data_IF_492039354430
#
_entry.id   IF_492039354430
#
_cell.length_a   1.000
_cell.length_b   1.000
_cell.length_c   1.000
_cell.angle_alpha   90.00
_cell.angle_beta   90.00
_cell.angle_gamma   90.00
#
_symmetry.space_group_name_H-M   'P 1'
#
loop_
_entity.id
_entity.type
_entity.pdbx_description
1 polymer ?
#
# COMPACT_ATOMS: atom_id res chain seq x y z
N UNK A 1 29.03 -22.27 13.69
CA UNK A 1 27.64 -23.09 13.59
C UNK A 1 27.10 -21.95 14.61
N UNK A 2 26.15 -21.05 14.25
CA UNK A 2 25.60 -20.14 15.05
C UNK A 2 25.01 -20.84 16.39
N UNK A 3 25.27 -20.51 17.50
CA UNK A 3 25.85 -20.78 18.60
C UNK A 3 23.43 -20.97 19.06
N UNK A 4 23.44 -19.96 18.64
CA UNK A 4 21.49 -19.55 18.82
C UNK A 4 20.86 -20.36 18.04
N UNK A 5 21.35 -20.83 17.08
CA UNK A 5 20.28 -22.14 16.19
C UNK A 5 20.81 -23.43 16.85
N UNK A 6 21.55 -23.14 17.13
CA UNK A 6 21.69 -24.69 18.36
C UNK A 6 20.66 -25.00 19.30
N UNK A 7 20.69 -23.65 20.17
CA UNK A 7 19.85 -23.30 21.35
C UNK A 7 18.45 -23.29 20.90
N UNK A 8 18.04 -23.15 19.64
CA UNK A 8 16.80 -22.56 19.19
C UNK A 8 16.28 -24.63 18.70
N UNK A 9 17.23 -25.35 18.26
CA UNK A 9 17.00 -27.17 17.81
C UNK A 9 16.78 -27.45 19.38
N UNK A 10 17.69 -27.31 20.43
CA UNK A 10 17.56 -28.29 21.52
C UNK A 10 16.00 -27.91 21.86
N UNK A 11 16.12 -26.21 22.35
CA UNK A 11 14.17 -25.88 22.97
C UNK A 11 13.23 -26.80 22.39
N UNK A 12 13.37 -26.70 20.68
CA UNK A 12 12.41 -27.26 19.40
C UNK A 12 12.04 -28.71 20.34
N UNK A 13 13.51 -29.61 20.20
CA UNK A 13 13.21 -30.83 20.98
C UNK A 13 12.62 -31.15 21.88
N UNK A 14 13.09 -30.44 23.08
CA UNK A 14 12.95 -30.82 24.03
C UNK A 14 11.76 -30.44 24.80
N UNK A 15 10.87 -29.02 23.77
CA UNK A 15 9.47 -28.58 24.07
C UNK A 15 8.38 -30.01 23.44
N UNK A 16 8.95 -30.54 22.62
CA UNK A 16 8.18 -31.23 21.25
C UNK A 16 7.86 -32.80 22.32
N UNK A 17 8.94 -33.05 23.28
CA UNK A 17 9.59 -34.10 23.51
C UNK A 17 8.57 -34.25 25.19
N UNK A 18 8.63 -33.28 25.83
CA UNK A 18 7.99 -32.98 27.10
C UNK A 18 5.95 -32.32 26.63
N UNK A 19 5.51 -31.94 25.46
CA UNK A 19 4.54 -32.57 25.12
C UNK A 19 3.84 -33.85 24.96
N UNK A 20 4.79 -34.49 24.00
CA UNK A 20 4.65 -35.87 23.93
C UNK A 20 4.37 -36.79 25.05
N UNK A 21 5.33 -36.53 26.28
CA UNK A 21 4.68 -37.22 27.47
C UNK A 21 3.87 -36.71 28.03
N UNK A 22 2.95 -35.61 27.79
CA UNK A 22 1.67 -35.54 28.60
C UNK A 22 0.68 -35.59 27.55
N UNK A 23 0.44 -36.48 26.53
CA UNK A 23 -0.69 -36.70 25.51
C UNK A 23 -0.63 -37.86 26.36
N UNK A 24 -2.47 -37.84 25.79
CA UNK A 24 -3.51 -38.74 26.80
C UNK A 24 -3.84 -38.26 28.83
N UNK A 25 -3.05 -37.35 29.20
CA UNK A 25 -3.42 -36.68 30.70
C UNK A 25 -3.93 -35.68 30.50
N UNK A 26 -3.11 -34.56 29.71
CA UNK A 26 -3.66 -33.22 29.72
C UNK A 26 -3.90 -32.73 28.29
N UNK A 27 -3.52 -33.47 26.93
CA UNK A 27 -3.32 -32.86 26.10
C UNK A 27 -4.01 -33.98 25.22
N UNK A 28 -4.97 -33.44 23.71
CA UNK A 28 -5.68 -34.49 23.31
C UNK A 28 -4.68 -35.69 22.35
N UNK A 29 -5.28 -36.43 22.59
CA UNK A 29 -4.51 -37.30 21.27
C UNK A 29 -4.33 -37.25 19.69
N UNK A 30 -3.05 -37.08 19.07
CA UNK A 30 -3.61 -36.47 17.65
C UNK A 30 -2.85 -34.91 17.78
N UNK A 31 -2.52 -34.57 18.24
CA UNK A 31 -2.25 -33.37 18.37
C UNK A 31 -0.86 -32.97 18.49
N UNK A 32 0.07 -33.38 18.34
CA UNK A 32 1.44 -33.33 18.60
C UNK A 32 2.13 -33.06 17.40
N UNK A 33 1.44 -33.31 15.97
CA UNK A 33 1.82 -32.87 15.02
C UNK A 33 1.71 -31.10 14.70
N UNK A 34 0.29 -30.69 15.06
CA UNK A 34 0.19 -29.40 15.13
C UNK A 34 1.22 -28.70 15.87
N UNK A 35 0.96 -29.03 17.32
CA UNK A 35 1.55 -28.48 18.22
C UNK A 35 3.19 -28.42 17.67
N UNK A 36 4.19 -29.31 17.31
CA UNK A 36 5.40 -29.19 16.54
C UNK A 36 5.59 -28.32 15.50
N UNK A 37 4.42 -27.98 14.78
CA UNK A 37 4.17 -26.97 13.33
C UNK A 37 4.38 -25.83 13.93
N UNK A 38 3.76 -25.23 15.10
CA UNK A 38 3.49 -24.11 16.17
C UNK A 38 4.35 -23.98 17.11
N UNK A 39 5.62 -24.57 17.45
CA UNK A 39 6.96 -24.68 17.79
C UNK A 39 7.39 -24.09 17.57
N UNK A 40 7.52 -24.74 16.11
CA UNK A 40 8.84 -24.39 14.93
C UNK A 40 8.82 -23.09 14.27
N UNK A 41 7.40 -22.21 13.96
CA UNK A 41 6.70 -21.25 13.23
C UNK A 41 7.48 -19.67 14.44
N UNK A 42 6.97 -20.59 15.82
CA UNK A 42 6.88 -20.04 16.84
C UNK A 42 8.49 -18.96 17.03
N UNK A 43 9.50 -20.62 16.87
CA UNK A 43 10.69 -19.87 17.00
C UNK A 43 11.47 -20.09 15.99
N UNK A 44 11.19 -19.94 14.84
CA UNK A 44 11.34 -19.30 13.76
C UNK A 44 11.35 -17.89 13.47
N UNK A 45 10.05 -17.17 13.95
CA UNK A 45 10.13 -15.92 14.12
C UNK A 45 10.28 -14.97 14.93
N UNK A 46 10.78 -16.05 16.24
CA UNK A 46 11.69 -15.59 17.78
C UNK A 46 13.27 -15.37 17.45
N UNK A 47 13.62 -16.31 16.32
CA UNK A 47 15.04 -15.77 15.59
C UNK A 47 15.01 -14.82 14.65
N UNK A 48 14.10 -14.10 14.08
CA UNK A 48 14.51 -13.20 12.71
C UNK A 48 13.56 -12.27 14.14
N UNK A 49 12.95 -11.85 14.74
CA UNK A 49 12.84 -10.53 15.90
C UNK A 49 13.96 -10.65 16.46
N UNK A 50 15.15 -11.36 17.24
CA UNK A 50 16.41 -11.41 17.81
C UNK A 50 17.15 -11.21 16.97
N UNK A 51 17.59 -11.63 15.37
CA UNK A 51 18.35 -11.23 14.76
C UNK A 51 18.46 -9.86 13.98
N UNK A 52 17.03 -9.25 14.09
CA UNK A 52 16.58 -7.91 13.46
C UNK A 52 16.99 -6.76 14.89
N UNK A 53 16.73 -7.12 16.05
CA UNK A 53 16.81 -6.55 17.53
C UNK A 53 18.52 -6.40 17.34
N UNK A 54 19.18 -7.40 16.67
CA UNK A 54 20.90 -7.72 17.37
C UNK A 54 21.54 -6.11 15.93
N UNK A 55 20.62 -6.10 15.62
CA UNK A 55 21.51 -4.74 14.53
C UNK A 55 22.22 -5.37 13.31
N UNK A 56 21.82 -6.27 13.24
CA UNK A 56 22.08 -7.74 11.98
C UNK A 56 21.14 -6.63 10.72
N UNK A 57 22.32 -6.63 9.92
CA UNK A 57 21.84 -5.97 8.13
C UNK A 57 20.63 -7.38 7.95
N UNK A 58 19.40 -7.40 7.70
CA UNK A 58 18.85 -8.35 6.96
C UNK A 58 17.71 -6.88 5.66
N UNK A 59 18.23 -7.82 5.40
CA UNK A 59 17.99 -7.32 3.38
C UNK A 59 16.34 -7.82 3.20
N UNK A 60 15.63 -6.11 3.50
CA UNK A 60 14.30 -6.06 3.10
C UNK A 60 14.31 -6.13 1.26
N UNK A 61 13.80 -7.04 0.47
CA UNK A 61 13.35 -7.12 -0.74
C UNK A 61 12.52 -5.64 -1.00
N UNK A 62 12.98 -5.08 -1.83
CA UNK A 62 11.95 -3.81 -2.31
C UNK A 62 10.46 -4.42 -2.62
N UNK A 63 9.68 -4.01 -2.66
CA UNK A 63 8.61 -4.44 -3.40
C UNK A 63 8.39 -3.81 -4.81
N UNK A 64 8.40 -4.17 -5.92
CA UNK A 64 8.43 -3.39 -7.61
C UNK A 64 7.38 -2.76 -7.41
N UNK A 65 6.17 -2.43 -7.38
CA UNK A 65 5.23 -1.55 -7.05
C UNK A 65 5.49 -0.28 -6.56
N UNK A 66 6.08 -0.57 -4.86
CA UNK A 66 5.90 0.56 -4.43
C UNK A 66 7.27 1.40 -4.96
N UNK A 67 8.19 0.71 -5.23
CA UNK A 67 9.25 1.36 -6.09
C UNK A 67 8.79 2.09 -6.82
N UNK A 68 7.75 1.61 -8.26
CA UNK A 68 7.65 2.62 -9.59
C UNK A 68 6.37 3.54 -8.81
N UNK A 69 5.79 3.93 -7.82
CA UNK A 69 5.17 4.68 -7.48
C UNK A 69 6.34 5.75 -7.34
N UNK A 70 7.05 5.39 -6.15
CA UNK A 70 8.17 6.42 -6.16
C UNK A 70 8.55 7.44 -7.04
N UNK A 71 9.55 6.01 -8.54
CA UNK A 71 9.81 6.67 -9.77
C UNK A 71 8.83 7.56 -10.81
N UNK A 72 7.73 6.69 -10.60
CA UNK A 72 6.34 7.59 -11.35
C UNK A 72 6.57 9.04 -10.66
N UNK A 73 6.05 9.11 -9.50
CA UNK A 73 6.28 10.57 -9.11
C UNK A 73 7.46 11.51 -9.14
N UNK A 74 8.84 10.59 -9.40
CA UNK A 74 10.33 11.96 -9.37
C UNK A 74 10.52 11.64 -10.86
N UNK A 75 10.04 11.20 -11.57
CA UNK A 75 9.76 11.35 -13.22
C UNK A 75 8.43 12.54 -12.97
N UNK A 76 7.50 12.72 -12.66
CA UNK A 76 6.69 13.92 -12.71
C UNK A 76 6.97 15.05 -12.34
N UNK A 77 7.99 15.22 -11.36
CA UNK A 77 9.00 16.29 -11.29
C UNK A 77 9.63 16.46 -12.17
N UNK A 78 10.22 16.07 -12.39
CA UNK A 78 11.63 16.20 -13.43
C UNK A 78 11.11 16.39 -15.01
N UNK A 79 9.76 16.13 -15.04
CA UNK A 79 8.82 16.98 -16.20
C UNK A 79 8.12 17.75 -15.80
N UNK A 80 7.96 18.62 -14.64
CA UNK A 80 7.53 19.80 -14.75
C UNK A 80 5.70 19.53 -15.00
N UNK A 81 5.24 18.15 -14.20
CA UNK A 81 3.71 17.74 -14.51
C UNK A 81 3.45 17.40 -13.73
N UNK A 82 2.16 17.52 -13.67
CA UNK A 82 1.23 16.96 -12.59
C UNK A 82 1.02 14.98 -12.44
N UNK A 83 1.11 14.76 -10.87
CA UNK A 83 0.56 13.32 -11.14
C UNK A 83 -1.11 13.22 -10.81
N UNK A 84 -1.54 12.50 -11.48
CA UNK A 84 -2.90 12.05 -11.76
C UNK A 84 -3.34 10.80 -10.34
N UNK A 85 -4.09 10.75 -9.94
CA UNK A 85 -4.29 9.54 -8.47
C UNK A 85 -6.17 9.00 -8.80
N UNK A 86 -6.34 7.97 -8.82
CA UNK A 86 -8.01 8.36 -9.08
C UNK A 86 -8.24 7.15 -8.07
N UNK A 87 -8.53 6.90 -7.01
CA UNK A 87 -8.90 5.95 -6.22
C UNK A 87 -10.34 4.96 -6.78
N UNK A 88 -11.06 4.92 -7.45
CA UNK A 88 -11.99 4.20 -8.12
C UNK A 88 -13.15 4.80 -8.16
N UNK A 89 -14.20 4.00 -8.46
CA UNK A 89 -15.21 4.39 -8.57
C UNK A 89 -16.49 4.11 -7.19
N UNK A 90 -16.00 3.67 -6.31
CA UNK A 90 -16.93 2.84 -5.48
C UNK A 90 -16.52 3.56 -4.31
N UNK A 91 -17.37 3.42 -3.13
CA UNK A 91 -17.49 4.49 -1.75
C UNK A 91 -16.43 3.71 -0.91
N UNK A 92 -16.26 4.12 0.25
CA UNK A 92 -15.56 3.74 1.74
C UNK A 92 -15.97 2.29 2.05
N UNK A 93 -17.45 1.55 1.63
CA UNK A 93 -17.46 0.23 1.82
C UNK A 93 -16.77 -0.64 2.03
N UNK A 94 -15.82 -0.35 0.33
CA UNK A 94 -15.22 -1.47 -0.02
C UNK A 94 -13.43 -1.05 0.13
N UNK A 95 -13.13 -2.50 0.59
CA UNK A 95 -12.02 -2.50 1.29
C UNK A 95 -10.49 -1.68 -0.08
N UNK A 96 -10.65 -2.14 -1.07
CA UNK A 96 -9.96 -1.88 -2.46
C UNK A 96 -9.96 -0.05 -2.42
N UNK A 97 -11.45 0.56 -2.18
CA UNK A 97 -10.96 2.10 -1.93
C UNK A 97 -10.58 2.44 -1.00
N UNK A 98 -10.83 1.70 0.37
CA UNK A 98 -9.98 1.93 1.34
C UNK A 98 -8.32 1.75 0.92
N UNK A 99 -7.87 0.75 0.90
CA UNK A 99 -6.78 0.60 0.88
C UNK A 99 -5.81 1.66 -0.36
N UNK A 100 -6.58 2.07 -1.69
CA UNK A 100 -6.30 2.84 -2.35
C UNK A 100 -6.24 4.08 -1.81
N UNK A 101 -6.72 5.00 -0.75
CA UNK A 101 -6.46 6.37 -0.21
C UNK A 101 -5.39 6.02 0.74
N UNK A 102 -5.06 4.63 1.38
CA UNK A 102 -3.89 4.84 2.34
C UNK A 102 -2.71 4.97 1.18
N UNK A 103 -2.80 4.36 0.09
CA UNK A 103 -1.24 4.41 -1.21
C UNK A 103 -1.49 5.90 -1.74
N UNK A 104 -2.69 6.63 -1.65
CA UNK A 104 -2.86 8.29 -1.86
C UNK A 104 -2.13 9.13 -0.85
N UNK A 105 -2.12 8.48 0.33
CA UNK A 105 -1.61 9.15 1.75
C UNK A 105 0.28 9.38 1.39
N UNK A 106 0.47 7.79 1.14
CA UNK A 106 2.11 7.45 0.26
C UNK A 106 2.27 8.69 -0.80
N UNK A 107 1.39 8.84 -2.36
CA UNK A 107 1.69 9.57 -3.00
C UNK A 107 1.51 10.67 -2.58
N UNK A 108 0.91 11.40 -1.98
CA UNK A 108 0.33 12.86 -1.37
C UNK A 108 1.62 13.41 -0.44
N UNK A 109 2.47 12.57 0.25
CA UNK A 109 3.82 12.66 0.85
C UNK A 109 5.04 12.79 0.25
N UNK A 110 4.81 12.25 -0.86
CA UNK A 110 6.23 12.01 -2.25
C UNK A 110 5.91 13.22 -2.68
N UNK A 111 4.53 13.92 -3.48
CA UNK A 111 4.75 15.11 -4.34
C UNK A 111 4.66 16.25 -3.17
N UNK A 112 4.55 16.07 -1.95
CA UNK A 112 4.84 17.37 -1.00
C UNK A 112 6.05 17.42 -0.88
N UNK A 113 7.01 16.51 -0.80
CA UNK A 113 8.60 16.39 -0.15
C UNK A 113 8.94 16.86 -2.17
N UNK A 114 8.42 16.59 -3.14
CA UNK A 114 9.34 16.30 -4.61
C UNK A 114 8.56 18.06 -4.93
N UNK A 115 7.40 18.63 -4.83
CA UNK A 115 7.05 20.10 -5.03
C UNK A 115 5.94 19.78 -6.44
N UNK A 116 5.48 17.82 -6.48
CA UNK A 116 5.08 18.08 -7.20
C UNK A 116 3.13 18.18 -7.47
N UNK A 117 3.01 18.93 -8.33
CA UNK A 117 1.22 18.51 -8.67
C UNK A 117 0.60 17.82 -8.34
N UNK A 118 -0.69 17.65 -7.55
CA UNK A 118 -1.54 16.31 -7.24
C UNK A 118 -2.81 16.49 -7.81
N UNK A 119 -3.33 15.97 -8.58
CA UNK A 119 -4.78 16.25 -8.84
C UNK A 119 -5.17 15.02 -8.56
N UNK A 120 -6.74 14.78 -7.94
CA UNK A 120 -7.36 13.64 -7.61
C UNK A 120 -8.71 13.53 -7.49
N UNK A 121 -9.27 13.11 -8.51
CA UNK A 121 -10.30 13.32 -9.46
C UNK A 121 -11.71 12.34 -8.82
N UNK A 122 -12.44 12.03 -7.83
CA UNK A 122 -13.50 11.23 -7.60
C UNK A 122 -14.39 11.25 -7.51
N UNK A 123 -15.06 9.85 -7.36
CA UNK A 123 -16.51 9.45 -7.69
C UNK A 123 -17.71 9.42 -7.08
N UNK A 124 -17.02 9.40 -5.81
CA UNK A 124 -18.25 9.80 -4.29
C UNK A 124 -17.73 10.81 -3.38
N UNK A 125 -18.78 11.43 -2.54
CA UNK A 125 -18.16 12.45 -1.89
C UNK A 125 -17.74 12.30 -0.63
N UNK A 126 -18.09 10.91 0.04
CA UNK A 126 -17.22 10.50 0.89
C UNK A 126 -16.00 10.25 1.15
N UNK A 127 -15.49 9.56 -0.43
CA UNK A 127 -14.12 9.27 -0.55
C UNK A 127 -13.43 10.50 -1.13
N UNK A 128 -14.19 11.95 -1.46
CA UNK A 128 -14.03 13.16 -1.33
C UNK A 128 -13.26 13.59 -0.15
N UNK A 129 -13.83 13.43 1.18
CA UNK A 129 -13.68 14.22 2.57
C UNK A 129 -12.32 13.77 3.26
N UNK A 130 -12.76 11.90 2.80
CA UNK A 130 -11.50 11.40 3.41
C UNK A 130 -9.82 11.64 2.41
N UNK A 131 -9.93 11.63 1.64
CA UNK A 131 -9.00 11.78 0.67
C UNK A 131 -8.24 13.01 0.73
N UNK A 132 -9.33 14.31 1.13
CA UNK A 132 -8.51 15.36 1.39
C UNK A 132 -8.18 15.09 2.81
N UNK A 133 -8.48 14.89 3.69
CA UNK A 133 -8.04 14.35 5.11
C UNK A 133 -6.53 13.93 5.31
N UNK A 134 -6.62 12.86 4.37
CA UNK A 134 -5.47 11.89 3.87
C UNK A 134 -4.22 12.77 3.57
N UNK A 135 -4.78 13.16 2.30
CA UNK A 135 -3.48 14.29 1.85
C UNK A 135 -3.05 15.35 2.81
N UNK A 136 -4.11 16.32 3.41
CA UNK A 136 -3.78 17.48 4.53
C UNK A 136 -2.89 16.32 5.31
N UNK A 137 -2.93 15.37 5.94
CA UNK A 137 -2.22 14.77 7.05
C UNK A 137 -1.01 14.49 6.17
N UNK A 138 -0.50 14.04 5.28
CA UNK A 138 0.33 13.82 4.45
C UNK A 138 1.41 15.09 4.26
N UNK A 139 0.95 15.82 3.61
CA UNK A 139 1.63 17.28 3.02
C UNK A 139 1.89 17.75 4.50
N UNK A 140 1.26 18.02 5.80
CA UNK A 140 1.51 18.18 6.99
C UNK A 140 2.97 17.23 7.41
N UNK A 141 2.99 16.12 7.80
CA UNK A 141 3.73 14.83 7.86
C UNK A 141 5.06 15.02 7.03
N UNK A 142 4.92 15.76 5.98
CA UNK A 142 6.01 15.90 4.95
C UNK A 142 6.52 17.57 5.54
N UNK A 143 5.95 18.03 6.18
CA UNK A 143 6.12 19.44 6.63
C UNK A 143 6.26 20.78 5.35
N UNK A 144 4.93 20.22 4.65
CA UNK A 144 4.77 21.37 3.66
C UNK A 144 3.26 21.76 3.30
N UNK A 145 2.54 21.79 4.58
CA UNK A 145 1.33 22.12 4.53
C UNK A 145 0.67 23.61 3.62
N UNK A 146 1.85 24.17 3.38
CA UNK A 146 1.37 25.07 2.26
C UNK A 146 1.48 25.25 1.30
N UNK A 147 1.74 23.54 0.50
CA UNK A 147 1.39 23.46 -0.91
C UNK A 147 -0.02 22.47 -0.70
N UNK A 148 -0.79 22.16 0.24
CA UNK A 148 -1.96 21.79 0.22
C UNK A 148 -3.00 22.70 -0.37
N UNK A 149 -4.27 22.12 -0.74
CA UNK A 149 -5.17 22.76 -0.99
C UNK A 149 -6.33 22.06 -1.47
N UNK A 150 -7.74 22.06 -0.75
CA UNK A 150 -8.57 21.67 -1.03
C UNK A 150 -9.31 21.03 -2.01
N UNK A 151 -9.16 21.51 -3.21
CA UNK A 151 -9.45 21.12 -4.67
C UNK A 151 -8.72 20.50 -5.16
N UNK A 152 -7.61 20.19 -4.71
CA UNK A 152 -6.59 19.06 -5.38
C UNK A 152 -7.51 17.57 -4.98
N UNK A 153 -8.09 17.02 -4.33
CA UNK A 153 -9.42 15.99 -4.20
C UNK A 153 -10.74 16.68 -4.40
N UNK A 154 -11.43 16.52 -5.42
CA UNK A 154 -12.61 16.90 -6.07
C UNK A 154 -13.36 15.72 -6.73
N UNK A 155 -14.67 16.28 -6.18
CA UNK A 155 -15.54 15.27 -7.04
C UNK A 155 -16.05 15.79 -8.09
N UNK A 156 -16.15 14.80 -9.00
CA UNK A 156 -16.58 14.47 -10.45
C UNK A 156 -18.41 14.33 -10.54
N UNK A 157 -18.68 13.23 -10.22
CA UNK A 157 -19.82 12.33 -10.76
C UNK A 157 -19.76 11.23 -10.28
N UNK A 158 -20.64 10.74 -10.03
CA UNK A 158 -21.08 9.23 -8.69
C UNK A 158 -21.61 8.57 -9.85
N UNK A 159 -22.13 8.97 -11.52
CA UNK A 159 -22.53 8.12 -12.82
C UNK A 159 -20.55 7.64 -13.42
N UNK A 160 -20.77 5.91 -13.45
CA UNK A 160 -19.66 5.59 -14.26
C UNK A 160 -18.80 6.06 -15.40
N UNK A 161 -19.41 6.33 -15.66
CA UNK A 161 -19.19 6.80 -17.54
C UNK A 161 -18.88 8.12 -17.97
N UNK A 162 -19.98 9.14 -17.23
CA UNK A 162 -19.76 10.32 -16.73
C UNK A 162 -18.15 10.48 -16.43
N UNK A 163 -17.79 10.21 -14.91
CA UNK A 163 -16.53 9.82 -14.28
C UNK A 163 -15.39 9.39 -15.15
N UNK A 164 -15.63 8.16 -16.06
CA UNK A 164 -14.41 7.80 -16.61
C UNK A 164 -14.38 8.89 -18.22
N UNK A 165 -15.58 9.86 -18.44
CA UNK A 165 -15.24 10.93 -19.29
C UNK A 165 -14.56 11.85 -19.03
N UNK A 166 -15.30 12.85 -18.11
CA UNK A 166 -14.17 13.49 -17.18
C UNK A 166 -12.71 13.02 -16.77
N UNK A 167 -12.47 11.81 -16.52
CA UNK A 167 -11.29 11.83 -16.08
C UNK A 167 -10.27 11.78 -17.08
N UNK A 168 -10.83 11.33 -17.88
CA UNK A 168 -10.31 11.60 -19.52
C UNK A 168 -9.86 12.50 -19.96
N UNK A 169 -11.06 13.75 -20.07
CA UNK A 169 -11.06 14.93 -20.23
C UNK A 169 -9.70 15.84 -19.34
N UNK A 170 -9.58 15.27 -18.15
CA UNK A 170 -8.30 15.77 -17.59
C UNK A 170 -7.11 15.02 -17.85
N UNK A 171 -6.66 13.95 -18.36
CA UNK A 171 -5.63 13.38 -18.52
C UNK A 171 -5.62 14.41 -20.44
N UNK A 172 -6.07 14.08 -21.01
CA UNK A 172 -6.36 15.14 -22.82
C UNK A 172 -5.71 16.05 -22.50
N UNK A 173 -5.91 17.16 -21.50
CA UNK A 173 -5.83 18.73 -21.19
C UNK A 173 -4.67 18.46 -20.49
N UNK A 174 -4.08 18.22 -19.12
CA UNK A 174 -3.47 18.46 -18.41
C UNK A 174 -2.36 17.35 -18.84
N UNK A 175 -2.48 16.32 -19.42
CA UNK A 175 -1.16 15.36 -20.19
C UNK A 175 -0.53 14.89 -18.39
N UNK A 176 -0.89 14.74 -17.50
CA UNK A 176 0.42 14.06 -16.54
C UNK A 176 0.97 13.19 -16.95
N UNK A 177 2.06 13.54 -16.21
CA UNK A 177 3.24 12.07 -16.28
C UNK A 177 3.25 10.69 -15.88
N UNK A 178 2.26 10.63 -14.82
CA UNK A 178 2.13 9.69 -13.64
C UNK A 178 0.36 10.00 -13.83
N UNK A 179 0.32 8.36 -13.78
CA UNK A 179 -1.39 8.19 -13.82
C UNK A 179 -1.56 7.09 -12.73
N UNK A 180 -2.44 7.02 -11.72
CA UNK A 180 -2.02 5.74 -10.71
C UNK A 180 -3.76 5.53 -10.73
N UNK A 181 -4.06 4.12 -10.80
CA UNK A 181 -5.28 4.00 -10.86
C UNK A 181 -5.52 2.82 -9.97
N UNK A 182 -5.56 3.32 -8.22
CA UNK A 182 -5.87 2.32 -6.96
C UNK A 182 -6.85 2.55 -6.54
N UNK A 183 -7.80 1.37 -6.46
CA UNK A 183 -8.91 1.73 -6.26
C UNK A 183 -9.83 -0.04 -6.60
N UNK A 184 -10.99 0.52 -6.40
CA UNK A 184 -12.42 -0.58 -6.89
C UNK A 184 -12.64 0.08 -8.44
N UNK A 185 -12.57 -0.44 -9.68
CA UNK A 185 -12.63 -0.56 -10.65
C UNK A 185 -13.35 -1.41 -11.12
N UNK A 186 -14.49 -1.48 -12.45
CA UNK A 186 -14.78 -2.17 -13.24
C UNK A 186 -14.28 -1.81 -14.79
N UNK A 187 -15.00 -1.81 -15.70
CA UNK A 187 -14.70 -1.52 -16.99
C UNK A 187 -14.12 0.05 -17.22
N UNK A 188 -14.84 1.01 -16.62
CA UNK A 188 -13.91 2.24 -16.73
C UNK A 188 -12.25 1.83 -16.92
N UNK A 189 -11.80 0.52 -16.02
CA UNK A 189 -10.43 0.80 -16.07
C UNK A 189 -9.73 0.62 -17.22
N UNK A 190 -10.14 0.07 -18.31
CA UNK A 190 -9.83 -0.21 -19.75
C UNK A 190 -9.80 1.11 -20.42
N UNK A 191 -10.54 1.96 -20.33
CA UNK A 191 -10.74 3.47 -20.77
C UNK A 191 -9.61 4.34 -20.61
N UNK A 192 -9.45 3.86 -19.32
CA UNK A 192 -8.87 5.01 -18.09
C UNK A 192 -7.18 4.76 -18.35
N UNK A 193 -6.73 3.46 -18.68
CA UNK A 193 -5.40 3.05 -18.84
C UNK A 193 -5.38 3.19 -20.47
N UNK A 194 -6.42 3.29 -21.48
CA UNK A 194 -5.64 3.05 -22.75
C UNK A 194 -5.71 4.75 -22.73
N UNK A 195 -6.39 5.97 -22.28
CA UNK A 195 -6.34 7.68 -22.08
C UNK A 195 -4.97 7.62 -22.06
N UNK A 196 -4.39 7.03 -20.66
CA UNK A 196 -3.16 6.89 -19.78
C UNK A 196 -2.06 6.89 -20.84
N UNK A 197 -2.06 5.43 -21.42
CA UNK A 197 -1.08 5.23 -22.82
C UNK A 197 -0.78 6.69 -23.54
N UNK A 198 -1.93 6.53 -24.50
CA UNK A 198 -2.25 7.84 -25.16
C UNK A 198 -1.27 9.12 -25.15
N UNK A 199 -1.52 9.40 -23.64
CA UNK A 199 -1.04 10.52 -23.24
C UNK A 199 0.78 10.14 -22.83
N UNK A 200 1.06 9.19 -22.80
CA UNK A 200 2.49 8.68 -22.36
C UNK A 200 2.49 8.81 -20.73
N UNK A 201 1.69 8.65 -20.13
CA UNK A 201 1.90 8.68 -19.18
C UNK A 201 2.29 7.13 -18.75
N UNK A 202 3.19 7.46 -17.40
CA UNK A 202 3.22 6.11 -16.54
C UNK A 202 2.26 5.87 -15.77
#
# INVERSE_FOLDING_TARGET
MNSKAVIAFITFVVVTFLFSLGEGVIFLENTTFKFGVVVLVSITFYYFIDRAKSGQEIYLRPIAGLKAIEEAVGRATEMGKSVLFVPGISDMDQVETVAGLNILGHVAGMTAKYEAGLNVPVSKSIVMEAGREVCKESYLKAGRPDLYYDDMVHYLTDDQFAYAAGVNGIMVREKPAACFYLGKFYAESLILAETGNSIGAI
#
